data_IF_922160216269
#
_entry.id   IF_922160216269
#
_cell.length_a   1.000
_cell.length_b   1.000
_cell.length_c   1.000
_cell.angle_alpha   90.00
_cell.angle_beta   90.00
_cell.angle_gamma   90.00
#
_symmetry.space_group_name_H-M   'P 1'
#
loop_
_entity.id
_entity.type
_entity.pdbx_description
1 polymer ?
#
# COMPACT_ATOMS: atom_id res chain seq x y z
N UNK A 1 0.00 -19.44 -19.93
CA UNK A 1 -0.25 -18.08 -20.03
C UNK A 1 1.09 -17.61 -19.32
N UNK A 2 1.13 -16.33 -19.56
CA UNK A 2 2.39 -15.86 -19.12
C UNK A 2 2.24 -14.29 -17.78
N UNK A 3 2.85 -14.52 -16.89
CA UNK A 3 2.04 -13.29 -15.93
C UNK A 3 3.83 -12.45 -15.69
N UNK A 4 3.46 -11.46 -15.85
CA UNK A 4 4.85 -10.35 -15.87
C UNK A 4 4.36 -9.65 -14.41
N UNK A 5 5.58 -9.92 -13.40
CA UNK A 5 5.45 -9.53 -12.14
C UNK A 5 6.17 -8.23 -12.30
N UNK A 6 5.66 -7.05 -12.20
CA UNK A 6 6.24 -5.57 -11.88
C UNK A 6 6.76 -5.48 -11.04
N UNK A 7 7.65 -5.10 -10.40
CA UNK A 7 8.26 -4.89 -8.91
C UNK A 7 9.09 -3.94 -9.41
N UNK A 8 8.27 -2.29 -8.82
CA UNK A 8 9.65 -0.81 -8.50
C UNK A 8 10.11 -0.63 -7.25
N UNK A 9 11.06 -0.47 -7.58
CA UNK A 9 12.27 -0.54 -6.30
C UNK A 9 13.02 0.61 -5.95
N UNK A 10 13.10 1.09 -5.01
CA UNK A 10 14.19 2.04 -4.39
C UNK A 10 15.10 2.23 -3.13
N UNK A 11 16.19 1.96 -2.88
CA UNK A 11 16.64 2.02 -2.08
C UNK A 11 16.13 1.13 -0.81
N UNK A 12 15.87 -0.47 -1.29
CA UNK A 12 15.66 -0.99 -0.10
C UNK A 12 15.69 -2.87 -0.63
N UNK A 13 17.40 -2.80 -0.49
CA UNK A 13 17.78 -4.01 -0.86
C UNK A 13 17.36 -5.07 -0.04
N UNK A 14 17.33 -4.82 1.17
CA UNK A 14 17.12 -6.18 1.81
C UNK A 14 15.12 -6.58 1.91
N UNK A 15 14.49 -5.87 1.65
CA UNK A 15 13.11 -5.67 1.38
C UNK A 15 13.30 -6.50 -0.26
N UNK A 16 13.30 -6.55 -1.20
CA UNK A 16 13.55 -7.10 -2.54
C UNK A 16 13.84 -8.09 -2.46
N UNK A 17 15.24 -8.40 -1.73
CA UNK A 17 15.74 -9.89 -1.41
C UNK A 17 14.70 -10.93 -1.00
N UNK A 18 14.24 -10.16 0.09
CA UNK A 18 12.98 -11.16 0.76
C UNK A 18 11.89 -11.20 -0.23
N UNK A 19 11.45 -10.04 -0.77
CA UNK A 19 10.40 -10.14 -1.89
C UNK A 19 10.50 -11.32 -3.07
N UNK A 20 11.69 -11.19 -3.50
CA UNK A 20 11.83 -11.87 -4.60
C UNK A 20 12.09 -13.39 -4.37
N UNK A 21 12.52 -13.42 -3.49
CA UNK A 21 12.59 -14.99 -2.63
C UNK A 21 10.96 -15.53 -2.47
N UNK A 22 10.56 -14.49 -1.79
CA UNK A 22 9.03 -15.13 -1.66
C UNK A 22 7.97 -15.44 -3.16
N UNK A 23 8.69 -15.22 -4.31
CA UNK A 23 8.49 -14.89 -5.74
C UNK A 23 8.17 -15.91 -5.50
N UNK A 24 9.70 -16.49 -6.15
CA UNK A 24 10.46 -18.21 -6.08
C UNK A 24 9.75 -19.35 -5.23
N UNK A 25 8.88 -19.05 -4.00
CA UNK A 25 8.64 -19.70 -3.00
C UNK A 25 7.25 -20.10 -3.63
N UNK A 26 6.96 -19.76 -4.80
CA UNK A 26 4.98 -19.55 -4.87
C UNK A 26 4.47 -21.36 -5.62
N UNK A 27 3.22 -21.50 -4.68
CA UNK A 27 2.88 -22.85 -5.15
C UNK A 27 1.37 -22.84 -5.66
N UNK A 28 1.67 -24.01 -6.21
CA UNK A 28 0.58 -24.24 -7.36
C UNK A 28 0.29 -23.71 -8.16
N UNK A 29 1.50 -23.35 -8.90
CA UNK A 29 1.24 -22.16 -10.25
C UNK A 29 1.56 -23.10 -11.70
N UNK A 30 0.77 -23.19 -12.59
CA UNK A 30 1.30 -23.87 -13.69
C UNK A 30 1.70 -22.94 -14.83
N UNK A 31 1.64 -21.46 -14.43
CA UNK A 31 1.66 -20.24 -15.55
C UNK A 31 3.61 -20.28 -15.71
N UNK A 32 3.66 -19.64 -16.80
CA UNK A 32 5.19 -19.17 -16.94
C UNK A 32 5.48 -17.58 -16.73
N UNK A 33 6.64 -17.51 -15.68
CA UNK A 33 6.59 -16.22 -14.86
C UNK A 33 8.13 -15.71 -14.91
N UNK A 34 7.60 -14.36 -15.29
CA UNK A 34 8.77 -13.27 -15.76
C UNK A 34 8.84 -12.25 -14.40
N UNK A 35 9.72 -11.83 -14.08
CA UNK A 35 9.38 -10.77 -12.85
C UNK A 35 10.73 -10.03 -13.28
N UNK A 36 9.99 -8.20 -13.51
CA UNK A 36 10.51 -7.31 -13.50
C UNK A 36 11.09 -6.44 -12.80
N UNK A 37 11.80 -6.10 -11.87
CA UNK A 37 12.32 -5.29 -11.16
C UNK A 37 12.72 -3.84 -11.86
N UNK A 38 12.34 -2.80 -11.52
CA UNK A 38 12.77 -1.38 -12.08
C UNK A 38 12.86 -0.39 -10.87
N UNK A 39 14.18 -0.70 -11.00
CA UNK A 39 14.81 0.42 -10.01
C UNK A 39 14.94 1.47 -10.20
N UNK A 40 14.07 2.90 -9.66
CA UNK A 40 14.19 4.00 -9.51
C UNK A 40 14.63 5.00 -9.45
N UNK A 41 16.14 4.79 -9.53
CA UNK A 41 17.12 5.73 -8.90
C UNK A 41 17.94 5.27 -7.39
N UNK A 42 18.03 3.73 -7.24
CA UNK A 42 19.08 3.91 -6.47
C UNK A 42 20.23 3.92 -6.36
N UNK A 43 20.44 4.80 -4.63
CA UNK A 43 22.11 5.14 -5.01
C UNK A 43 23.28 3.75 -5.19
N UNK A 44 22.27 2.53 -5.07
CA UNK A 44 23.50 1.23 -5.67
C UNK A 44 22.32 0.08 -6.21
N UNK A 45 22.32 -0.35 -7.22
CA UNK A 45 21.67 -1.04 -8.16
C UNK A 45 21.64 -2.14 -7.23
N UNK A 46 20.74 -2.91 -7.56
CA UNK A 46 20.48 -4.02 -6.51
C UNK A 46 20.89 -5.51 -7.66
N UNK A 47 22.35 -5.37 -8.14
CA UNK A 47 22.21 -6.64 -9.05
C UNK A 47 22.69 -7.36 -8.42
N UNK A 48 23.45 -8.01 -7.49
CA UNK A 48 23.79 -8.71 -6.76
C UNK A 48 22.20 -10.00 -6.08
N UNK A 49 21.35 -9.28 -5.76
CA UNK A 49 19.93 -9.94 -5.53
C UNK A 49 19.11 -10.25 -6.84
N UNK A 50 19.15 -9.46 -7.83
CA UNK A 50 18.20 -9.99 -8.85
C UNK A 50 19.44 -10.80 -10.13
N UNK A 51 20.54 -10.81 -10.09
CA UNK A 51 21.24 -11.78 -10.90
C UNK A 51 21.31 -13.50 -10.14
N UNK A 52 20.69 -13.45 -8.96
CA UNK A 52 20.52 -14.90 -8.49
C UNK A 52 19.10 -15.59 -9.15
N UNK A 53 18.83 -15.08 -9.47
CA UNK A 53 17.10 -15.76 -10.31
C UNK A 53 17.20 -15.35 -12.18
N UNK A 54 17.06 -16.81 -12.68
CA UNK A 54 17.41 -16.63 -14.04
C UNK A 54 15.84 -15.11 -14.81
N UNK A 55 15.23 -15.50 -14.20
CA UNK A 55 13.19 -14.78 -14.91
C UNK A 55 13.38 -13.39 -14.40
N UNK A 56 14.34 -12.76 -13.71
CA UNK A 56 14.33 -11.95 -12.93
C UNK A 56 15.13 -10.70 -13.97
N UNK A 57 14.48 -10.07 -14.67
CA UNK A 57 15.26 -8.53 -15.38
C UNK A 57 15.36 -7.30 -14.41
N UNK A 58 16.45 -7.05 -14.38
CA UNK A 58 16.49 -5.55 -13.29
C UNK A 58 16.52 -4.95 -14.92
N UNK A 59 15.87 -3.44 -14.90
CA UNK A 59 15.87 -2.25 -15.24
C UNK A 59 15.86 -1.23 -14.69
N UNK A 60 16.49 -0.16 -15.12
CA UNK A 60 16.38 1.23 -14.60
C UNK A 60 15.51 2.23 -15.22
N UNK A 61 14.65 3.04 -14.23
CA UNK A 61 13.86 4.21 -14.48
C UNK A 61 14.32 5.70 -14.28
N UNK A 62 15.16 6.69 -14.69
CA UNK A 62 15.10 7.80 -14.33
C UNK A 62 14.55 8.59 -13.55
N UNK A 63 13.10 8.42 -14.18
CA UNK A 63 12.09 9.55 -13.80
C UNK A 63 11.14 9.12 -12.74
N UNK A 64 11.31 10.14 -11.51
CA UNK A 64 11.05 9.75 -10.03
C UNK A 64 9.62 9.74 -10.36
N UNK A 65 9.14 8.18 -9.26
CA UNK A 65 7.71 7.93 -9.18
C UNK A 65 7.48 6.82 -9.19
N UNK A 66 6.90 5.90 -8.38
CA UNK A 66 6.28 4.48 -8.45
C UNK A 66 5.48 4.25 -10.22
N UNK A 67 5.13 5.27 -10.29
CA UNK A 67 4.05 5.08 -11.71
C UNK A 67 4.95 4.93 -12.84
N UNK A 68 5.85 5.96 -13.31
CA UNK A 68 6.74 5.81 -14.28
C UNK A 68 7.91 4.21 -13.91
N UNK A 69 8.02 4.24 -13.06
CA UNK A 69 8.73 2.85 -12.63
C UNK A 69 7.92 1.86 -13.30
N UNK A 70 6.31 1.84 -12.67
CA UNK A 70 5.40 0.74 -12.92
C UNK A 70 5.38 0.71 -14.58
N UNK A 71 5.25 1.88 -15.31
CA UNK A 71 4.95 2.03 -16.85
C UNK A 71 6.53 1.62 -17.50
N UNK A 72 7.52 1.75 -17.15
CA UNK A 72 9.11 1.13 -17.44
C UNK A 72 8.86 -0.38 -17.56
N UNK A 73 8.09 -1.05 -16.40
CA UNK A 73 7.87 -2.63 -16.14
C UNK A 73 7.00 -2.87 -17.56
N UNK A 74 5.94 -1.96 -17.46
CA UNK A 74 4.64 -2.87 -18.30
C UNK A 74 5.25 -2.97 -20.02
N UNK A 75 6.06 -1.78 -20.40
CA UNK A 75 6.74 -1.87 -21.60
C UNK A 75 7.60 -2.82 -21.89
N UNK A 76 8.10 -3.32 -21.07
CA UNK A 76 8.89 -4.67 -20.85
C UNK A 76 7.89 -5.75 -21.35
N UNK A 77 7.33 -5.95 -20.41
CA UNK A 77 6.45 -7.06 -20.22
C UNK A 77 6.08 -7.80 -21.35
N UNK A 78 5.91 -8.83 -21.34
CA UNK A 78 5.67 -10.15 -22.14
C UNK A 78 4.55 -11.14 -21.93
N UNK A 79 3.74 -10.78 -20.65
CA UNK A 79 2.95 -11.44 -20.26
C UNK A 79 1.63 -11.08 -20.56
N UNK A 80 0.62 -12.01 -20.70
CA UNK A 80 -0.82 -11.37 -20.99
C UNK A 80 -1.65 -11.04 -19.49
N UNK A 81 -0.87 -11.33 -18.30
CA UNK A 81 -1.36 -10.54 -17.03
C UNK A 81 -0.21 -9.78 -16.47
N UNK A 82 -0.66 -8.60 -16.44
CA UNK A 82 0.66 -7.92 -15.54
C UNK A 82 0.00 -8.10 -14.20
N UNK A 83 1.27 -8.46 -13.56
CA UNK A 83 0.93 -8.38 -11.72
C UNK A 83 1.75 -7.28 -10.98
N UNK A 84 0.98 -6.62 -9.84
CA UNK A 84 1.93 -5.98 -9.27
C UNK A 84 2.23 -5.70 -8.00
N UNK A 85 3.45 -5.82 -7.31
CA UNK A 85 3.72 -5.75 -6.36
C UNK A 85 4.80 -4.60 -5.77
N UNK A 86 4.87 -4.33 -4.92
CA UNK A 86 6.06 -3.16 -4.25
C UNK A 86 7.04 -4.25 -3.43
N UNK A 87 8.66 -3.34 -3.98
CA UNK A 87 9.62 -4.59 -3.50
C UNK A 87 9.43 -4.45 -1.98
N UNK A 88 8.86 -3.34 -1.27
CA UNK A 88 8.76 -3.79 0.54
C UNK A 88 7.67 -4.96 0.85
N UNK A 89 6.91 -5.14 -0.35
CA UNK A 89 5.92 -6.16 0.03
C UNK A 89 6.49 -8.17 0.07
N UNK A 90 5.94 -9.05 0.88
CA UNK A 90 6.32 -10.50 0.49
C UNK A 90 4.78 -11.08 0.04
N UNK A 91 4.81 -11.15 -0.75
CA UNK A 91 3.64 -12.00 -1.34
C UNK A 91 3.31 -13.50 -0.66
N UNK A 92 2.34 -14.17 -0.65
CA UNK A 92 1.88 -15.29 -0.18
C UNK A 92 2.04 -16.11 -0.84
N UNK A 93 2.01 -17.53 -0.28
CA UNK A 93 2.79 -18.46 -1.02
C UNK A 93 1.84 -19.19 -2.14
N UNK A 94 0.64 -18.75 -1.87
CA UNK A 94 -0.67 -18.65 -2.97
C UNK A 94 -1.16 -17.54 -3.97
N UNK A 95 0.12 -16.59 -3.50
CA UNK A 95 -0.41 -15.20 -4.55
C UNK A 95 -0.12 -15.40 -5.93
N UNK A 96 0.50 -16.44 -6.37
CA UNK A 96 0.20 -16.52 -7.88
C UNK A 96 -0.32 -17.34 -8.66
N UNK A 97 -0.90 -18.22 -7.95
CA UNK A 97 -2.16 -19.51 -8.11
C UNK A 97 -3.07 -19.18 -8.06
N UNK A 98 -3.72 -18.00 -6.84
CA UNK A 98 -4.76 -16.60 -6.72
C UNK A 98 -4.94 -16.20 -7.91
N UNK A 99 -4.04 -15.85 -8.75
CA UNK A 99 -3.77 -14.71 -9.52
C UNK A 99 -4.21 -15.34 -10.99
N UNK A 100 -4.03 -16.77 -11.40
CA UNK A 100 -3.81 -17.47 -12.45
C UNK A 100 -5.16 -17.60 -12.09
N UNK A 101 -5.96 -18.61 -11.32
CA UNK A 101 -6.85 -19.13 -10.95
C UNK A 101 -8.21 -17.77 -10.88
N UNK A 102 -7.97 -16.58 -10.60
CA UNK A 102 -8.69 -15.68 -11.05
C UNK A 102 -9.36 -15.11 -12.82
N UNK A 103 -7.86 -15.37 -13.18
CA UNK A 103 -7.85 -14.84 -14.75
C UNK A 103 -8.08 -16.24 -15.76
N UNK A 104 -8.32 -17.65 -15.24
CA UNK A 104 -8.93 -18.49 -16.05
C UNK A 104 -10.58 -17.88 -16.19
N UNK A 105 -10.97 -17.37 -15.53
CA UNK A 105 -12.41 -16.94 -16.39
C UNK A 105 -11.44 -15.51 -17.26
N UNK A 106 -12.11 -16.04 -18.81
CA UNK A 106 -11.93 -14.95 -19.44
C UNK A 106 -12.36 -13.71 -19.32
N UNK A 107 -13.56 -13.66 -18.68
CA UNK A 107 -14.14 -12.43 -18.51
C UNK A 107 -13.72 -11.62 -16.93
N UNK A 108 -13.16 -12.12 -15.94
CA UNK A 108 -12.21 -11.70 -15.34
C UNK A 108 -11.08 -10.38 -16.01
N UNK A 109 -11.28 -9.36 -15.74
CA UNK A 109 -10.04 -8.43 -16.48
C UNK A 109 -9.20 -7.38 -15.44
N UNK A 110 -9.39 -7.26 -14.52
CA UNK A 110 -9.04 -6.44 -13.65
C UNK A 110 -9.18 -7.15 -11.80
N UNK A 111 -8.31 -7.84 -10.99
CA UNK A 111 -7.97 -8.44 -9.61
C UNK A 111 -7.68 -7.42 -8.82
N UNK A 112 -7.87 -6.98 -7.87
CA UNK A 112 -6.86 -6.62 -6.61
C UNK A 112 -7.26 -7.44 -5.17
N UNK A 113 -6.23 -7.48 -4.98
CA UNK A 113 -6.01 -8.88 -3.27
C UNK A 113 -5.94 -7.86 -2.27
N UNK A 114 -5.72 -8.88 -1.03
CA UNK A 114 -5.70 -8.37 0.34
C UNK A 114 -4.41 -8.25 0.29
N UNK A 115 -3.88 -6.75 1.18
CA UNK A 115 -2.79 -6.29 2.13
C UNK A 115 -2.53 -6.48 3.32
N UNK A 116 -2.28 -7.01 3.53
CA UNK A 116 -1.97 -7.50 5.63
C UNK A 116 -1.11 -6.90 5.99
N UNK A 117 -0.83 -6.61 6.66
CA UNK A 117 0.63 -6.75 7.52
C UNK A 117 1.66 -8.02 8.09
N UNK A 118 2.80 -8.00 7.61
CA UNK A 118 3.79 -8.88 8.07
C UNK A 118 4.19 -8.74 9.43
N UNK A 119 4.50 -9.46 10.64
CA UNK A 119 4.74 -9.82 11.19
C UNK A 119 6.40 -10.15 11.25
N UNK A 120 7.27 -9.74 11.75
CA UNK A 120 8.81 -9.98 11.77
C UNK A 120 8.69 -11.09 13.03
N UNK A 121 8.07 -11.16 13.59
CA UNK A 121 8.21 -12.04 15.01
C UNK A 121 6.64 -12.26 15.25
N UNK A 122 5.66 -13.36 14.86
CA UNK A 122 4.41 -13.92 15.19
C UNK A 122 4.53 -13.59 16.57
N UNK A 123 5.03 -14.64 17.07
CA UNK A 123 5.05 -14.75 18.73
C UNK A 123 5.59 -13.73 19.65
N UNK A 124 6.27 -12.56 18.98
CA UNK A 124 6.38 -11.36 19.98
C UNK A 124 5.85 -9.99 18.95
N UNK A 125 4.65 -9.94 18.77
CA UNK A 125 4.17 -8.82 17.88
C UNK A 125 4.53 -7.13 18.80
N UNK A 126 4.94 -6.45 17.68
CA UNK A 126 5.20 -5.19 18.06
C UNK A 126 4.14 -4.36 18.45
N UNK A 127 4.19 -3.11 19.11
CA UNK A 127 3.61 -2.00 19.76
C UNK A 127 2.67 -1.86 18.48
N UNK A 128 2.89 -1.68 17.53
CA UNK A 128 2.74 -1.35 16.35
C UNK A 128 1.80 -2.07 15.17
N UNK A 129 1.92 -3.59 14.76
CA UNK A 129 1.70 -4.01 14.01
C UNK A 129 0.39 -4.69 14.05
N UNK A 130 -0.27 -5.02 15.62
CA UNK A 130 -2.15 -5.26 15.50
C UNK A 130 -2.66 -3.68 14.97
N UNK A 131 -1.86 -2.82 15.57
CA UNK A 131 -3.31 -1.72 15.49
C UNK A 131 -2.88 -1.22 13.59
N UNK A 132 -1.99 -1.61 12.91
CA UNK A 132 -1.71 -1.46 11.56
C UNK A 132 -2.19 -2.51 11.05
N UNK A 133 -2.42 -3.98 11.11
CA UNK A 133 -3.21 -4.70 10.85
C UNK A 133 -4.46 -4.72 10.81
N UNK A 134 -5.24 -3.70 11.74
CA UNK A 134 -6.79 -3.54 11.87
C UNK A 134 -6.74 -2.01 10.59
N UNK A 135 -5.76 -1.29 11.05
CA UNK A 135 -6.64 0.34 10.28
C UNK A 135 -5.29 0.85 8.89
N UNK A 136 -4.47 -0.19 8.73
CA UNK A 136 -3.41 0.19 7.41
C UNK A 136 -4.24 -0.84 6.51
N UNK A 137 -3.78 -0.18 5.13
CA UNK A 137 -3.89 -1.34 3.95
C UNK A 137 -5.54 -2.31 3.53
N UNK A 138 -6.84 -1.41 4.01
CA UNK A 138 -8.09 -1.43 3.28
C UNK A 138 -7.95 -1.86 2.07
N UNK A 139 -7.68 -2.66 1.50
CA UNK A 139 -7.52 -2.45 0.01
C UNK A 139 -8.93 -3.04 -0.91
N UNK A 140 -9.50 -4.10 -0.10
CA UNK A 140 -11.20 -3.96 0.04
C UNK A 140 -11.98 -2.86 -0.15
N UNK A 141 -11.51 -1.43 0.95
CA UNK A 141 -12.76 -0.50 0.62
C UNK A 141 -11.84 0.14 -0.71
N UNK A 142 -11.12 0.31 -0.99
CA UNK A 142 -9.99 1.09 -2.07
C UNK A 142 -11.15 0.68 -3.41
N UNK A 143 -10.95 -1.02 -3.54
CA UNK A 143 -11.50 -1.05 -4.58
C UNK A 143 -13.20 -1.07 -4.59
N UNK A 144 -13.87 -1.33 -3.49
CA UNK A 144 -15.21 -0.40 -3.42
C UNK A 144 -15.30 1.13 -3.90
N UNK A 145 -14.14 1.74 -3.63
CA UNK A 145 -14.44 3.34 -4.39
C UNK A 145 -13.84 3.14 -5.45
N UNK A 146 -13.63 1.80 -6.35
CA UNK A 146 -13.41 1.84 -7.76
C UNK A 146 -11.61 2.10 -8.13
N UNK A 147 -10.72 1.37 -7.38
CA UNK A 147 -9.33 1.45 -7.27
C UNK A 147 -8.22 0.55 -6.55
N UNK A 148 -7.39 0.01 -7.25
CA UNK A 148 -6.70 -0.89 -5.91
C UNK A 148 -5.37 -0.55 -5.56
N UNK A 149 -4.33 -0.61 -4.34
CA UNK A 149 -3.12 -0.30 -3.93
C UNK A 149 -2.61 -0.97 -5.02
N UNK A 150 -1.50 -0.58 -5.57
CA UNK A 150 -0.46 -1.20 -6.45
C UNK A 150 0.43 -2.05 -6.14
N UNK A 151 0.64 -2.23 -4.91
CA UNK A 151 1.17 -2.75 -4.44
C UNK A 151 0.02 -4.47 -4.42
N UNK A 152 -0.72 -4.64 -4.88
CA UNK A 152 -1.70 -6.27 -4.80
C UNK A 152 -2.75 -6.01 -6.18
N UNK A 153 -2.36 -5.52 -7.50
CA UNK A 153 -3.25 -5.74 -8.65
C UNK A 153 -2.72 -6.24 -9.34
N UNK A 154 -3.67 -7.37 -10.26
CA UNK A 154 -3.30 -7.61 -11.56
C UNK A 154 -4.24 -7.23 -12.05
N UNK A 155 -3.85 -7.45 -13.69
CA UNK A 155 -4.98 -7.08 -14.92
C UNK A 155 -4.67 -7.80 -15.89
N UNK A 156 -5.38 -8.06 -17.04
CA UNK A 156 -5.14 -7.89 -18.59
C UNK A 156 -4.53 -7.14 -19.53
N UNK A 157 -3.11 -7.62 -19.70
CA UNK A 157 -2.18 -6.59 -20.54
C UNK A 157 -2.90 -5.59 -21.82
N UNK A 158 -3.99 -6.62 -22.08
CA UNK A 158 -4.99 -6.00 -23.05
C UNK A 158 -5.63 -4.26 -22.72
N UNK A 159 -6.03 -4.96 -21.48
CA UNK A 159 -6.96 -3.57 -20.71
C UNK A 159 -5.73 -2.74 -20.16
N UNK A 160 -4.25 -2.34 -19.37
CA UNK A 160 -3.23 -2.17 -19.45
C UNK A 160 -3.30 -1.13 -20.77
N UNK A 161 -3.53 -1.58 -21.75
CA UNK A 161 -3.22 -0.88 -22.96
C UNK A 161 -4.23 0.21 -23.41
N UNK A 162 -5.62 0.07 -22.93
CA UNK A 162 -6.83 0.62 -23.35
C UNK A 162 -7.28 1.86 -22.31
N UNK A 163 -6.25 1.52 -20.77
CA UNK A 163 -6.73 2.52 -19.67
C UNK A 163 -5.35 3.24 -20.28
N UNK A 164 -4.45 3.02 -19.99
CA UNK A 164 -3.33 4.28 -20.42
C UNK A 164 -2.17 3.57 -19.23
N UNK A 165 -1.06 4.30 -19.00
CA UNK A 165 -0.21 4.10 -18.15
C UNK A 165 -0.36 4.76 -16.84
N UNK A 166 0.19 4.66 -15.67
CA UNK A 166 0.38 5.14 -14.25
C UNK A 166 0.61 6.69 -14.87
N UNK A 167 -0.18 7.28 -13.75
CA UNK A 167 0.45 8.91 -13.59
C UNK A 167 1.87 9.09 -12.94
N UNK A 168 2.52 9.86 -12.83
CA UNK A 168 3.21 10.22 -12.20
C UNK A 168 3.37 10.63 -10.83
N UNK A 169 4.38 10.94 -10.46
CA UNK A 169 4.72 10.95 -8.73
C UNK A 169 3.98 12.60 -7.93
N UNK A 170 3.06 13.03 -9.00
CA UNK A 170 2.15 14.40 -8.03
C UNK A 170 1.21 13.75 -8.28
N UNK A 171 0.84 12.66 -8.49
CA UNK A 171 -0.73 11.98 -8.84
C UNK A 171 -0.58 11.18 -7.55
N UNK A 172 -1.58 10.47 -7.05
CA UNK A 172 -2.39 9.01 -6.33
C UNK A 172 -2.09 8.12 -7.71
N UNK A 173 -1.05 7.57 -8.40
CA UNK A 173 -1.21 6.69 -9.53
C UNK A 173 -2.45 5.70 -9.27
N UNK A 174 -2.30 5.28 -8.77
CA UNK A 174 -3.12 3.83 -8.29
C UNK A 174 -4.91 4.23 -8.35
N UNK A 175 -4.75 5.60 -8.05
CA UNK A 175 -6.26 6.05 -7.70
C UNK A 175 -6.71 6.38 -9.30
N UNK A 176 -5.93 7.36 -9.30
CA UNK A 176 -6.14 7.82 -11.10
C UNK A 176 -6.30 6.85 -11.75
N UNK A 177 -5.61 5.71 -11.98
CA UNK A 177 -5.34 4.77 -13.26
C UNK A 177 -7.25 3.69 -12.61
N UNK A 178 -6.81 3.64 -11.78
CA UNK A 178 -8.57 2.69 -11.32
C UNK A 178 -9.68 3.78 -11.11
N UNK A 179 -9.72 4.56 -11.49
CA UNK A 179 -10.93 5.49 -11.87
C UNK A 179 -11.20 5.95 -13.36
N UNK A 180 -9.88 5.87 -14.01
CA UNK A 180 -9.54 5.84 -15.51
C UNK A 180 -10.22 4.40 -15.71
N UNK A 181 -10.02 3.28 -15.44
CA UNK A 181 -10.21 2.48 -15.63
C UNK A 181 -11.69 1.83 -15.86
N UNK A 182 -12.03 2.54 -14.63
CA UNK A 182 -13.70 2.19 -14.30
C UNK A 182 -14.68 3.47 -15.20
N UNK A 183 -14.33 4.10 -15.62
CA UNK A 183 -14.84 5.29 -16.41
C UNK A 183 -15.09 4.39 -18.13
N UNK A 184 -14.40 3.35 -17.96
CA UNK A 184 -14.28 2.70 -19.44
C UNK A 184 -15.52 1.46 -19.32
N UNK A 185 -15.74 1.27 -17.95
CA UNK A 185 -16.63 0.36 -17.88
C UNK A 185 -15.95 -1.37 -17.28
N UNK A 186 -14.78 -0.81 -16.87
CA UNK A 186 -13.54 -2.18 -16.24
C UNK A 186 -14.20 -1.82 -15.09
N UNK A 187 -14.33 -2.79 -13.91
CA UNK A 187 -14.58 -3.39 -12.87
C UNK A 187 -13.37 -4.73 -12.32
N UNK A 188 -13.12 -3.65 -11.08
CA UNK A 188 -12.04 -4.83 -10.17
C UNK A 188 -12.52 -5.59 -9.15
N UNK A 189 -12.28 -6.86 -9.73
CA UNK A 189 -12.87 -7.71 -8.50
C UNK A 189 -11.93 -8.04 -7.21
N UNK A 190 -12.49 -7.76 -6.10
CA UNK A 190 -12.05 -8.40 -4.97
C UNK A 190 -11.21 -9.57 -4.88
N UNK A 191 -9.85 -9.89 -4.82
CA UNK A 191 -9.71 -12.01 -4.51
C UNK A 191 -9.08 -12.08 -3.30
N UNK A 192 -9.50 -12.14 -2.12
CA UNK A 192 -9.37 -12.49 -1.00
C UNK A 192 -8.09 -13.46 -0.56
N UNK A 193 -8.04 -14.09 -1.69
CA UNK A 193 -6.85 -15.43 -1.31
C UNK A 193 -5.15 -14.48 -2.28
N UNK A 194 -5.70 -13.61 -2.72
CA UNK A 194 -4.54 -12.69 -3.32
C UNK A 194 -3.79 -12.36 -2.66
N UNK A 195 -3.04 -12.67 -1.43
CA UNK A 195 -2.38 -11.91 -0.49
C UNK A 195 -1.05 -11.51 -0.59
N UNK A 196 -0.76 -10.13 -0.17
CA UNK A 196 0.57 -9.58 0.21
C UNK A 196 0.74 -9.08 1.55
N UNK A 197 2.09 -9.11 2.15
CA UNK A 197 2.69 -8.79 3.78
C UNK A 197 3.42 -7.65 2.67
N UNK A 198 2.75 -6.77 3.84
CA UNK A 198 3.35 -5.46 3.71
C UNK A 198 3.88 -5.17 5.19
N UNK A 199 5.30 -4.75 5.82
CA UNK A 199 5.98 -4.08 6.49
C UNK A 199 5.27 -3.33 7.54
N UNK A 200 5.17 -3.50 8.80
CA UNK A 200 4.52 -2.17 9.60
C UNK A 200 5.38 -1.69 10.12
N UNK A 201 5.33 -0.19 10.34
CA UNK A 201 6.37 0.97 10.77
C UNK A 201 7.37 0.17 11.67
N UNK A 202 8.20 0.77 11.50
CA UNK A 202 9.09 0.16 12.81
C UNK A 202 8.91 1.14 14.37
N UNK A 203 8.70 2.39 13.79
CA UNK A 203 8.37 3.42 15.55
C UNK A 203 7.33 4.03 15.22
N UNK A 204 6.80 4.60 16.45
CA UNK A 204 5.94 5.12 16.42
C UNK A 204 5.94 6.88 16.16
N UNK A 205 7.06 7.18 16.33
CA UNK A 205 7.24 8.54 14.83
C UNK A 205 6.84 8.40 13.72
N UNK A 206 7.27 7.42 13.29
CA UNK A 206 6.84 7.05 12.10
C UNK A 206 5.39 7.04 11.52
N UNK A 207 4.73 6.58 12.57
CA UNK A 207 3.17 6.93 12.21
C UNK A 207 2.74 8.22 13.23
N UNK A 208 3.41 9.05 13.81
CA UNK A 208 3.07 10.35 13.73
C UNK A 208 3.24 10.83 12.56
N UNK A 209 4.39 10.83 12.09
CA UNK A 209 4.71 11.27 10.50
C UNK A 209 3.29 11.70 9.71
N UNK A 210 3.77 10.11 9.85
CA UNK A 210 1.84 9.30 8.86
C UNK A 210 1.00 10.46 9.01
N UNK A 211 0.69 10.71 10.47
CA UNK A 211 -0.72 11.64 10.90
C UNK A 211 -0.81 13.13 10.85
N UNK A 212 0.64 13.73 10.81
CA UNK A 212 0.91 14.84 11.31
C UNK A 212 0.60 15.41 9.21
N UNK A 213 1.02 14.67 8.28
CA UNK A 213 0.64 14.63 7.12
C UNK A 213 -0.90 15.13 6.49
N UNK A 214 -1.57 14.24 7.05
CA UNK A 214 -2.97 13.72 6.88
C UNK A 214 -3.58 15.17 7.97
N UNK A 215 -3.43 15.34 9.05
CA UNK A 215 -3.67 16.14 9.94
C UNK A 215 -3.65 18.16 9.06
N UNK A 216 -2.37 17.91 8.44
CA UNK A 216 -2.13 19.29 7.48
C UNK A 216 -3.31 19.58 6.69
N UNK A 217 -3.00 18.39 5.39
CA UNK A 217 -4.00 18.75 4.89
C UNK A 217 -5.54 18.96 5.41
N UNK A 218 -6.02 18.17 6.23
CA UNK A 218 -7.47 18.09 6.86
C UNK A 218 -7.37 19.27 7.09
N UNK A 219 -6.35 20.34 8.00
CA UNK A 219 -6.50 21.36 8.08
C UNK A 219 -6.98 22.46 7.55
N UNK A 220 -6.15 22.83 6.69
CA UNK A 220 -5.90 23.67 5.19
C UNK A 220 -7.78 23.67 4.45
N UNK A 221 -8.26 22.61 4.45
CA UNK A 221 -10.06 22.31 3.92
C UNK A 221 -10.77 22.82 4.69
N UNK A 222 -10.55 22.34 6.06
CA UNK A 222 -11.48 22.37 7.04
C UNK A 222 -11.81 23.92 7.58
N UNK A 223 -10.28 24.54 7.62
CA UNK A 223 -10.33 26.28 8.05
C UNK A 223 -10.69 27.14 7.36
N UNK A 224 -10.54 26.87 5.93
CA UNK A 224 -11.09 27.80 4.61
C UNK A 224 -12.77 27.67 4.83
N UNK A 225 -13.41 26.54 5.93
CA UNK A 225 -14.56 26.71 5.67
C UNK A 225 -15.58 27.45 6.73
N UNK A 226 -16.72 28.17 6.51
CA UNK A 226 -17.53 28.70 7.35
C UNK A 226 -17.52 27.86 8.70
N UNK A 227 -17.30 28.51 9.75
CA UNK A 227 -17.14 28.11 11.26
C UNK A 227 -15.72 27.42 11.33
N UNK A 228 -14.54 27.18 10.55
CA UNK A 228 -14.04 26.07 10.33
C UNK A 228 -12.64 26.15 11.64
N UNK A 229 -12.90 26.63 12.63
CA UNK A 229 -11.95 27.04 13.93
C UNK A 229 -12.61 26.03 14.70
N UNK A 230 -13.81 26.15 15.13
CA UNK A 230 -14.89 25.07 15.93
C UNK A 230 -15.29 23.77 14.89
N UNK A 231 -15.73 23.81 13.90
CA UNK A 231 -15.45 22.40 13.12
C UNK A 231 -14.18 21.83 13.52
N UNK A 232 -12.95 22.13 13.04
CA UNK A 232 -11.76 21.65 13.80
C UNK A 232 -11.39 21.59 14.96
N UNK A 233 -11.70 22.26 16.21
CA UNK A 233 -12.28 21.92 17.37
C UNK A 233 -12.92 20.72 17.88
N UNK A 234 -14.12 20.88 17.16
CA UNK A 234 -14.94 19.58 17.56
C UNK A 234 -14.47 18.31 16.62
N UNK A 235 -13.73 18.41 15.47
CA UNK A 235 -13.24 17.24 15.29
C UNK A 235 -11.98 16.80 16.08
N UNK A 236 -11.45 17.26 16.37
CA UNK A 236 -9.99 17.16 17.33
C UNK A 236 -10.62 16.26 18.78
N UNK A 237 -11.67 17.16 19.21
CA UNK A 237 -12.32 16.48 20.15
C UNK A 237 -12.40 14.97 20.06
N UNK A 238 -13.44 14.51 18.73
CA UNK A 238 -13.83 13.37 18.28
C UNK A 238 -13.40 12.44 17.73
N UNK A 239 -11.93 13.09 17.17
CA UNK A 239 -10.80 12.37 17.12
C UNK A 239 -10.23 11.79 18.41
N UNK A 240 -10.16 12.64 19.34
CA UNK A 240 -9.38 11.68 20.80
C UNK A 240 -10.27 11.12 21.62
N UNK A 241 -11.74 11.22 21.23
CA UNK A 241 -12.75 9.90 22.29
C UNK A 241 -13.29 9.12 21.33
N UNK A 242 -12.76 8.97 20.12
CA UNK A 242 -13.04 7.88 18.99
C UNK A 242 -12.51 6.21 19.28
N UNK A 243 -11.58 5.98 20.65
CA UNK A 243 -11.65 4.89 20.50
C UNK A 243 -12.35 4.27 21.52
N UNK A 244 -13.03 4.80 22.26
CA UNK A 244 -14.28 4.04 22.48
C UNK A 244 -15.04 3.29 21.36
N UNK A 245 -15.37 4.31 20.18
CA UNK A 245 -16.26 4.03 19.33
C UNK A 245 -16.04 2.63 18.59
N UNK A 246 -14.32 2.42 18.66
CA UNK A 246 -13.70 1.50 18.27
C UNK A 246 -13.73 0.30 18.53
N UNK A 247 -13.65 0.31 20.01
CA UNK A 247 -13.50 -0.69 20.87
C UNK A 247 -14.28 -2.10 20.50
N UNK A 248 -15.33 -1.90 19.91
CA UNK A 248 -15.97 -2.98 19.23
C UNK A 248 -14.78 -4.24 17.98
N UNK A 249 -14.76 -2.68 16.78
CA UNK A 249 -13.79 -3.01 15.87
C UNK A 249 -12.47 -3.67 16.04
N UNK A 250 -11.68 -3.35 17.74
CA UNK A 250 -10.45 -4.14 17.79
C UNK A 250 -11.03 -5.30 18.08
N UNK A 251 -12.06 -5.91 18.74
CA UNK A 251 -12.35 -6.95 19.42
C UNK A 251 -13.06 -7.61 18.40
N UNK A 252 -13.68 -7.50 17.48
CA UNK A 252 -13.98 -8.01 16.31
C UNK A 252 -13.16 -8.77 15.28
N UNK A 253 -12.06 -7.55 15.02
CA UNK A 253 -11.44 -8.14 14.09
C UNK A 253 -11.09 -9.10 13.35
N UNK A 254 -10.88 -9.90 12.45
CA UNK A 254 -10.01 -10.90 12.08
C UNK A 254 -8.74 -10.70 11.52
N UNK A 255 -7.94 -10.03 12.03
CA UNK A 255 -6.67 -9.23 11.32
C UNK A 255 -5.89 -9.12 12.59
N UNK A 256 -6.16 -9.71 13.89
CA UNK A 256 -5.05 -9.93 14.68
C UNK A 256 -5.78 -11.19 15.59
N UNK A 257 -4.58 -11.78 16.66
CA UNK A 257 -5.40 -12.89 16.90
C UNK A 257 -5.19 -12.83 18.72
N UNK A 258 -6.01 -13.49 19.77
CA UNK A 258 -5.94 -13.61 21.08
C UNK A 258 -5.85 -11.94 21.50
N UNK A 259 -5.72 -12.18 23.10
CA UNK A 259 -6.45 -11.13 23.67
C UNK A 259 -5.42 -10.14 23.85
N UNK A 260 -3.61 -10.35 23.58
CA UNK A 260 -2.35 -9.27 24.03
C UNK A 260 -2.19 -8.45 22.86
N UNK A 261 -2.20 -9.04 21.36
CA UNK A 261 -2.61 -7.91 20.19
C UNK A 261 -3.55 -7.46 20.20
N UNK A 262 -5.22 -7.43 20.61
CA UNK A 262 -6.02 -6.61 20.85
C UNK A 262 -5.78 -5.47 21.91
N UNK A 263 -4.70 -6.06 23.18
CA UNK A 263 -4.78 -5.06 24.03
C UNK A 263 -3.81 -4.00 23.10
N UNK A 264 -2.50 -4.28 22.68
CA UNK A 264 -1.85 -3.42 21.92
C UNK A 264 -2.15 -2.67 21.00
N UNK A 265 -3.11 -3.31 19.91
CA UNK A 265 -3.88 -2.44 19.33
C UNK A 265 -4.97 -1.22 19.60
N UNK A 266 -5.17 -1.77 20.56
CA UNK A 266 -6.49 -0.62 21.96
C UNK A 266 -5.33 0.62 22.27
N UNK A 267 -4.20 0.09 22.39
CA UNK A 267 -2.65 1.20 23.29
C UNK A 267 -2.44 1.68 22.50
N UNK A 268 -2.36 1.53 21.06
CA UNK A 268 -1.94 2.22 19.71
C UNK A 268 -2.64 2.94 19.32
N UNK A 269 -4.33 2.51 19.49
CA UNK A 269 -5.38 3.29 18.93
C UNK A 269 -5.36 4.61 19.86
N UNK A 270 -5.61 4.80 21.18
CA UNK A 270 -5.41 5.07 22.09
C UNK A 270 -4.27 6.70 22.19
N UNK A 271 -3.30 5.91 22.04
CA UNK A 271 -2.26 6.75 21.93
C UNK A 271 -1.94 7.60 20.79
N UNK A 272 -2.28 7.17 19.39
CA UNK A 272 -2.68 7.93 18.44
C UNK A 272 -3.51 8.61 18.31
N UNK A 273 -4.99 8.49 18.56
CA UNK A 273 -5.88 9.51 18.40
C UNK A 273 -5.92 10.73 20.03
N UNK A 274 -5.16 10.21 20.90
CA UNK A 274 -4.76 11.43 21.53
C UNK A 274 -3.62 12.41 21.30
N UNK A 275 -2.87 11.52 20.75
CA UNK A 275 -1.87 12.42 20.02
C UNK A 275 -2.09 13.51 18.69
N UNK A 276 -3.22 12.78 18.03
CA UNK A 276 -3.42 13.40 16.89
C UNK A 276 -4.85 14.44 17.55
N UNK A 277 -5.65 14.51 18.27
CA UNK A 277 -6.29 15.44 19.02
C UNK A 277 -5.49 16.59 19.26
N UNK A 278 -4.54 16.40 20.21
CA UNK A 278 -3.84 17.30 21.00
C UNK A 278 -3.01 18.02 19.69
N UNK A 279 -2.24 17.73 18.97
CA UNK A 279 -1.62 18.23 17.53
C UNK A 279 -2.68 19.08 16.31
N UNK A 280 -4.08 18.51 16.63
CA UNK A 280 -5.03 19.39 16.23
C UNK A 280 -5.31 21.18 16.75
N UNK A 281 -5.57 20.19 18.51
CA UNK A 281 -5.90 21.67 18.75
C UNK A 281 -5.24 22.75 18.94
N UNK A 282 -3.43 22.13 19.08
CA UNK A 282 -2.45 22.92 18.91
C UNK A 282 -1.84 23.65 17.24
N UNK A 283 -2.83 23.19 16.49
CA UNK A 283 -3.10 24.17 15.25
C UNK A 283 -3.55 25.14 15.23
N UNK A 284 -4.76 25.08 16.36
CA UNK A 284 -5.46 26.32 16.17
C UNK A 284 -4.82 27.60 17.22
N UNK A 285 -3.41 27.73 17.62
CA UNK A 285 -2.91 28.71 18.38
C UNK A 285 -1.53 29.33 17.84
N UNK A 286 -1.02 27.92 17.22
CA UNK A 286 0.34 28.00 15.69
C UNK A 286 -0.28 28.83 14.93
N UNK A 287 -1.15 29.21 14.26
CA UNK A 287 -1.25 29.90 13.73
C UNK A 287 -0.54 29.30 11.46
N UNK A 288 0.01 28.06 11.65
CA UNK A 288 1.02 28.06 10.69
C UNK A 288 1.08 26.40 10.22
N UNK A 289 0.63 26.40 9.03
CA UNK A 289 0.53 25.11 8.55
C UNK A 289 1.79 24.86 7.95
N UNK A 290 2.72 25.62 7.77
CA UNK A 290 4.09 25.35 6.66
C UNK A 290 5.28 25.03 7.35
N UNK A 291 4.79 24.68 8.96
CA UNK A 291 5.65 24.39 9.89
C UNK A 291 5.51 22.76 9.55
N UNK A 292 4.71 22.35 9.82
CA UNK A 292 4.43 20.88 9.88
C UNK A 292 4.94 19.94 8.08
N UNK A 293 5.14 20.88 7.13
CA UNK A 293 5.12 20.51 5.23
C UNK A 293 6.66 20.52 5.69
N UNK A 294 7.61 21.24 6.41
CA UNK A 294 9.02 21.57 6.24
C UNK A 294 10.00 20.65 5.97
N UNK A 295 9.54 19.38 6.58
CA UNK A 295 10.56 18.28 6.73
C UNK A 295 10.47 17.19 5.90
N UNK A 296 10.30 16.98 4.31
CA UNK A 296 10.27 16.28 3.43
C UNK A 296 11.82 15.87 2.62
N UNK A 297 11.64 14.39 2.71
CA UNK A 297 12.18 13.78 1.24
C UNK A 297 13.59 14.50 1.34
N UNK A 298 14.96 14.03 2.18
CA UNK A 298 16.06 13.14 1.39
C UNK A 298 16.71 12.53 3.23
N UNK A 299 16.84 11.29 3.42
CA UNK A 299 17.39 10.62 4.18
C UNK A 299 17.77 9.19 4.01
#
# INVERSE_FOLDING_TARGET
MLISVVVPHLNQPEFLETGLAALHAQKGVTSDIEIIVVDNGSRELPHSICAKWDNVQLVSEPTPGPGPARNRGINLAKGEILAFIDADCKAHADWLSAIENAFSDPKCEIIGGDVQVGYERPEAPTFLEPYESIYSYRNNEHIADGFSGTGNLAVRASVMKQVGPFAGISVAEDRDWGLRAGKLGFKIRYVPEMIVYHPARKTFQELMLKWDRHIAHDYEWIRSRPFGGLKWAARAIAVAGSPVLELKTVLTSKRVSGAYERLLALLCLIRIRLYRGRKMLAMLFEGNSRAVSGAWNRK
#
